data_IF_824642748175
#
_entry.id   IF_824642748175
#
_cell.length_a   1.000
_cell.length_b   1.000
_cell.length_c   1.000
_cell.angle_alpha   90.00
_cell.angle_beta   90.00
_cell.angle_gamma   90.00
#
_symmetry.space_group_name_H-M   'P 1'
#
loop_
_entity.id
_entity.type
_entity.pdbx_description
1 polymer ?
#
# COMPACT_ATOMS: atom_id res chain seq x y z
N UNK A 1 2.13 31.13 3.45
CA UNK A 1 1.96 29.69 2.25
C UNK A 1 0.68 29.78 1.98
N UNK A 2 0.25 29.92 0.68
CA UNK A 2 -1.47 30.40 0.59
C UNK A 2 -1.83 28.89 0.05
N UNK A 3 -3.36 29.41 0.57
CA UNK A 3 -4.02 28.11 1.02
C UNK A 3 -4.79 27.80 -0.58
N UNK A 4 -3.90 27.51 -1.70
CA UNK A 4 -5.24 27.91 -2.71
C UNK A 4 -5.84 26.63 -3.49
N UNK A 5 -5.64 25.59 -2.42
CA UNK A 5 -6.45 24.22 -3.32
C UNK A 5 -7.24 23.77 -2.44
N UNK A 6 -8.66 23.91 -2.89
CA UNK A 6 -9.83 22.98 -2.30
C UNK A 6 -10.43 21.73 -2.05
N UNK A 7 -10.73 21.10 -1.02
CA UNK A 7 -10.76 19.41 -0.95
C UNK A 7 -12.45 19.44 -0.90
N UNK A 8 -12.95 18.98 -1.83
CA UNK A 8 -14.30 18.80 -1.66
C UNK A 8 -14.63 16.92 -1.84
N UNK A 9 -15.35 16.70 -1.09
CA UNK A 9 -16.21 15.06 -1.12
C UNK A 9 -17.51 14.80 -0.87
N UNK A 10 -17.83 13.95 -1.22
CA UNK A 10 -19.50 14.02 -1.36
C UNK A 10 -19.88 13.19 -0.21
N UNK A 11 -20.19 13.08 1.10
CA UNK A 11 -20.96 12.35 1.88
C UNK A 11 -21.84 12.41 2.47
N UNK A 12 -22.77 11.23 3.17
CA UNK A 12 -24.47 11.23 3.49
C UNK A 12 -24.32 13.02 4.42
N UNK A 13 -25.54 12.98 4.62
CA UNK A 13 -25.76 14.08 5.89
C UNK A 13 -25.74 13.63 7.07
N UNK A 14 -26.10 12.18 6.97
CA UNK A 14 -25.99 11.58 8.98
C UNK A 14 -24.55 12.08 9.24
N UNK A 15 -23.89 11.09 8.35
CA UNK A 15 -21.82 11.40 8.72
C UNK A 15 -21.27 12.53 8.99
N UNK A 16 -21.59 13.76 7.92
CA UNK A 16 -21.17 14.51 7.82
C UNK A 16 -21.55 15.42 9.47
N UNK A 17 -23.02 15.24 10.05
CA UNK A 17 -23.25 15.77 11.15
C UNK A 17 -22.36 15.14 12.62
N UNK A 18 -22.70 13.71 12.60
CA UNK A 18 -22.01 13.39 13.76
C UNK A 18 -20.34 13.63 13.66
N UNK A 19 -19.61 13.82 12.84
CA UNK A 19 -18.42 14.19 12.40
C UNK A 19 -18.25 15.09 12.95
N UNK A 20 -19.20 16.18 12.24
CA UNK A 20 -18.70 17.81 12.78
C UNK A 20 -19.48 17.70 14.73
N UNK A 21 -20.14 17.14 14.78
CA UNK A 21 -20.45 17.13 16.43
C UNK A 21 -18.97 16.47 17.43
N UNK A 22 -18.69 15.23 16.73
CA UNK A 22 -17.16 14.80 17.04
C UNK A 22 -15.88 16.00 17.17
N UNK A 23 -15.90 16.27 15.95
CA UNK A 23 -14.76 17.06 15.85
C UNK A 23 -14.55 18.41 16.79
N UNK A 24 -15.72 19.21 16.89
CA UNK A 24 -16.34 20.22 17.76
C UNK A 24 -16.43 20.01 19.03
N UNK A 25 -16.40 18.59 19.49
CA UNK A 25 -16.70 18.12 20.94
C UNK A 25 -14.87 18.14 21.16
N UNK A 26 -13.96 17.83 20.30
CA UNK A 26 -12.22 17.72 20.58
C UNK A 26 -11.85 19.11 20.09
N UNK A 27 -12.14 20.19 20.14
CA UNK A 27 -11.53 21.41 19.92
C UNK A 27 -11.39 21.80 18.05
N UNK A 28 -11.89 20.74 17.06
CA UNK A 28 -11.51 20.75 15.73
C UNK A 28 -12.25 21.26 14.94
N UNK A 29 -12.23 22.23 13.80
CA UNK A 29 -12.62 22.55 12.80
C UNK A 29 -12.78 21.00 12.09
N UNK A 30 -13.78 20.95 10.90
CA UNK A 30 -13.88 19.89 9.59
C UNK A 30 -12.39 20.33 9.20
N UNK A 31 -12.28 21.44 8.51
CA UNK A 31 -11.07 21.86 8.02
C UNK A 31 -9.81 21.92 8.58
N UNK A 32 -9.50 22.03 9.79
CA UNK A 32 -8.39 21.40 10.37
C UNK A 32 -8.11 19.40 10.14
N UNK A 33 -9.10 19.12 10.63
CA UNK A 33 -8.90 17.50 10.73
C UNK A 33 -8.59 16.91 9.14
N UNK A 34 -9.21 17.71 7.79
CA UNK A 34 -8.91 17.43 6.90
C UNK A 34 -7.66 17.77 6.44
N UNK A 35 -6.79 19.20 6.65
CA UNK A 35 -5.44 19.40 7.03
C UNK A 35 -4.91 18.09 7.31
N UNK A 36 -4.86 17.54 8.84
CA UNK A 36 -4.02 17.11 9.35
C UNK A 36 -3.80 15.89 8.79
N UNK A 37 -4.95 15.41 8.30
CA UNK A 37 -4.77 14.11 7.93
C UNK A 37 -4.21 14.05 6.57
N UNK A 38 -4.63 15.06 5.70
CA UNK A 38 -3.82 15.04 4.21
C UNK A 38 -2.20 15.43 4.44
N UNK A 39 -2.08 15.94 5.93
CA UNK A 39 -0.11 16.45 6.02
C UNK A 39 0.15 15.09 6.51
N UNK A 40 -0.65 14.36 7.71
CA UNK A 40 -0.16 12.74 7.86
C UNK A 40 0.24 11.58 6.53
N UNK A 41 -0.82 11.78 5.65
CA UNK A 41 -0.83 10.59 4.60
C UNK A 41 0.64 11.05 3.71
N UNK A 42 0.94 12.76 3.55
CA UNK A 42 1.86 12.84 2.84
C UNK A 42 3.50 12.77 3.50
N UNK A 43 3.32 12.86 4.53
CA UNK A 43 4.43 12.84 5.34
C UNK A 43 4.52 11.28 5.94
N UNK A 44 3.52 10.75 5.82
CA UNK A 44 4.11 8.82 6.34
C UNK A 44 3.31 8.50 5.70
N UNK A 45 2.88 8.41 4.45
CA UNK A 45 2.58 7.55 3.62
C UNK A 45 1.15 6.32 3.54
N UNK A 46 0.69 6.67 4.90
CA UNK A 46 -0.21 5.48 5.22
C UNK A 46 -1.15 6.24 5.66
N UNK A 47 -2.72 5.39 5.79
CA UNK A 47 -4.20 6.27 6.37
C UNK A 47 -3.49 6.08 7.86
N UNK A 48 -4.13 6.74 8.91
CA UNK A 48 -4.22 6.93 10.53
C UNK A 48 -4.84 5.76 11.30
N UNK A 49 -5.56 4.49 9.92
CA UNK A 49 -6.20 4.02 10.53
C UNK A 49 -5.93 2.83 9.85
N UNK A 50 -5.85 1.40 10.29
CA UNK A 50 -5.59 0.22 9.71
C UNK A 50 -6.37 0.03 8.27
N UNK A 51 -5.92 0.15 7.14
CA UNK A 51 -6.74 0.13 5.51
C UNK A 51 -6.42 -1.93 5.75
N UNK A 52 -8.07 -2.71 5.89
CA UNK A 52 -7.68 -3.91 5.82
C UNK A 52 -7.74 -4.84 4.46
N UNK A 53 -8.05 -3.63 3.33
CA UNK A 53 -8.25 -4.49 1.70
C UNK A 53 -7.17 -4.13 1.23
N UNK A 54 -6.62 -4.68 0.64
CA UNK A 54 -5.47 -4.94 -0.27
C UNK A 54 -5.91 -3.80 -1.70
N UNK A 55 -5.04 -3.04 -2.08
CA UNK A 55 -5.27 -2.11 -2.91
C UNK A 55 -5.17 -3.16 -4.52
N UNK A 56 -5.74 -2.95 -5.66
CA UNK A 56 -5.77 -3.72 -6.76
C UNK A 56 -5.05 -3.99 -6.98
N UNK A 57 -3.37 -3.08 -7.04
CA UNK A 57 -1.95 -4.06 -7.76
C UNK A 57 -1.67 -4.99 -7.01
N UNK A 58 -1.97 -5.22 -5.76
CA UNK A 58 -1.64 -6.49 -4.18
C UNK A 58 -2.70 -7.05 -4.74
N UNK A 59 -3.85 -7.33 -5.45
CA UNK A 59 -4.89 -8.05 -5.12
C UNK A 59 -4.25 -8.76 -6.66
N UNK A 60 -3.47 -7.78 -7.60
CA UNK A 60 -3.38 -8.55 -9.16
C UNK A 60 -2.20 -9.82 -8.64
N UNK A 61 -1.11 -9.21 -8.30
CA UNK A 61 -0.13 -9.94 -7.65
C UNK A 61 -0.50 -10.85 -6.52
N UNK A 62 -1.41 -10.91 -5.89
CA UNK A 62 -1.75 -11.91 -5.17
C UNK A 62 -1.83 -13.17 -6.05
N UNK A 63 -3.39 -13.02 -6.91
CA UNK A 63 -3.67 -13.86 -8.11
C UNK A 63 -3.25 -14.56 -8.90
N UNK A 64 -1.67 -13.24 -9.19
CA UNK A 64 -0.16 -14.29 -10.18
C UNK A 64 -0.17 -14.91 -9.40
N UNK A 65 0.44 -14.88 -8.09
CA UNK A 65 0.79 -15.98 -6.75
C UNK A 65 0.66 -17.17 -7.21
N UNK A 66 -1.20 -17.04 -6.70
CA UNK A 66 -1.75 -18.17 -6.84
C UNK A 66 -2.06 -19.23 -8.03
N UNK A 67 -2.32 -17.79 -9.44
CA UNK A 67 -2.47 -18.49 -10.31
C UNK A 67 -0.58 -19.48 -10.46
N UNK A 68 0.25 -19.77 -10.15
CA UNK A 68 1.76 -20.10 -9.94
C UNK A 68 2.63 -19.51 -11.14
N UNK A 69 1.69 -18.43 -11.27
CA UNK A 69 2.98 -17.09 -12.59
C UNK A 69 4.06 -16.81 -11.24
N UNK A 70 4.11 -16.98 -10.25
CA UNK A 70 5.32 -16.27 -9.22
C UNK A 70 6.68 -16.64 -9.89
N UNK A 71 7.82 -15.86 -9.78
CA UNK A 71 9.26 -16.86 -9.34
C UNK A 71 9.48 -17.21 -8.45
N UNK A 72 10.17 -18.77 -9.00
CA UNK A 72 11.10 -19.46 -7.69
C UNK A 72 12.13 -19.50 -8.28
N UNK A 73 12.85 -19.61 -7.02
CA UNK A 73 14.17 -19.68 -6.63
C UNK A 73 14.73 -20.81 -5.85
N UNK A 74 15.53 -21.44 -6.07
CA UNK A 74 16.55 -22.41 -5.42
C UNK A 74 16.92 -22.09 -4.31
N UNK A 75 17.28 -20.77 -4.00
CA UNK A 75 17.95 -20.66 -2.92
C UNK A 75 18.23 -19.11 -2.80
N UNK A 76 17.57 -18.55 -1.08
CA UNK A 76 17.58 -17.28 -0.37
C UNK A 76 18.57 -16.29 -1.27
N UNK A 77 19.77 -16.65 -1.52
CA UNK A 77 21.09 -15.59 -2.41
C UNK A 77 20.65 -15.44 -3.91
N UNK A 78 19.84 -16.48 -4.54
CA UNK A 78 19.26 -16.59 -5.58
C UNK A 78 17.87 -15.35 -5.80
N UNK A 79 16.61 -15.14 -4.67
CA UNK A 79 16.23 -14.48 -4.72
C UNK A 79 16.52 -12.82 -4.34
N UNK A 80 17.58 -12.78 -3.41
CA UNK A 80 18.45 -11.50 -3.19
C UNK A 80 19.26 -10.55 -4.23
N UNK A 81 19.76 -11.53 -4.57
CA UNK A 81 20.85 -11.25 -6.29
C UNK A 81 19.25 -10.78 -7.22
N UNK A 82 18.33 -10.95 -7.70
CA UNK A 82 17.23 -10.92 -8.20
C UNK A 82 16.51 -9.64 -7.88
N UNK A 83 16.57 -9.02 -6.36
CA UNK A 83 16.17 -7.87 -5.86
C UNK A 83 17.10 -7.13 -5.77
N UNK A 84 18.77 -7.24 -6.48
CA UNK A 84 19.32 -5.73 -6.23
C UNK A 84 20.43 -5.79 -4.85
N UNK A 85 19.69 -6.43 -3.98
CA UNK A 85 19.80 -6.88 -2.80
C UNK A 85 21.24 -7.44 -2.56
N UNK A 86 22.71 -6.99 -3.01
CA UNK A 86 24.07 -7.56 -2.77
C UNK A 86 24.29 -7.20 -1.44
N UNK A 87 24.65 -8.24 -0.85
CA UNK A 87 26.13 -8.19 -0.02
C UNK A 87 27.41 -8.40 -1.17
N UNK A 88 27.76 -7.56 -1.02
CA UNK A 88 29.54 -7.97 -1.77
C UNK A 88 29.95 -9.17 -2.00
N UNK A 89 29.72 -10.03 -3.08
CA UNK A 89 30.88 -10.87 -3.54
C UNK A 89 29.95 -11.63 -5.03
N UNK A 90 30.78 -11.26 -5.96
CA UNK A 90 30.41 -11.43 -7.34
C UNK A 90 30.64 -13.05 -7.85
N UNK A 91 29.68 -13.45 -7.45
CA UNK A 91 29.06 -14.97 -7.90
C UNK A 91 27.90 -14.83 -9.57
N UNK A 92 28.53 -15.69 -9.94
CA UNK A 92 27.19 -15.50 -11.97
C UNK A 92 25.94 -15.94 -11.07
N UNK A 93 25.21 -14.74 -11.78
CA UNK A 93 23.43 -14.77 -11.89
C UNK A 93 22.69 -16.02 -11.67
N UNK A 94 21.93 -16.10 -10.75
CA UNK A 94 21.07 -17.73 -10.75
C UNK A 94 19.89 -17.13 -11.90
N UNK A 95 19.39 -18.37 -12.93
CA UNK A 95 18.52 -18.31 -13.78
C UNK A 95 17.06 -18.53 -12.76
N UNK A 96 16.49 -17.11 -12.83
CA UNK A 96 14.54 -17.43 -12.12
C UNK A 96 14.10 -18.27 -13.23
N UNK A 97 13.25 -19.54 -12.98
CA UNK A 97 12.35 -20.45 -13.33
C UNK A 97 11.03 -20.47 -13.38
N UNK A 98 10.38 -19.54 -14.43
CA UNK A 98 9.52 -18.97 -14.39
C UNK A 98 8.97 -20.45 -14.02
N UNK A 99 7.93 -20.67 -13.07
CA UNK A 99 7.12 -21.83 -13.24
C UNK A 99 5.80 -22.30 -13.42
N UNK A 100 6.21 -23.38 -14.56
CA UNK A 100 5.47 -24.21 -14.77
C UNK A 100 4.64 -25.38 -13.94
N UNK A 101 3.45 -25.23 -13.75
CA UNK A 101 2.82 -25.81 -12.96
C UNK A 101 2.85 -27.31 -13.20
N UNK A 102 3.22 -27.99 -12.02
CA UNK A 102 3.08 -29.52 -12.10
C UNK A 102 1.85 -29.85 -11.67
N UNK A 103 1.36 -30.53 -12.90
CA UNK A 103 0.00 -31.22 -12.80
C UNK A 103 0.37 -32.08 -11.58
N UNK A 104 -0.60 -32.59 -10.84
CA UNK A 104 -1.03 -33.80 -10.30
C UNK A 104 -1.74 -34.48 -10.49
N UNK A 105 -2.01 -35.52 -10.66
CA UNK A 105 -2.45 -36.66 -11.15
C UNK A 105 -3.89 -36.98 -9.94
#
# INVERSE_FOLDING_TARGET
MKHDAVVRARIDTATKERATAALIAMGLSVSDAIRILMRRIADEQRLPFDVKVPNSATIEAMEELEAGKGLRFETPEDLLAEMGIQGRSGLPGPVARIGSGRRRA
#
